data_IF_824689593586
#
_entry.id   IF_824689593586
#
_cell.length_a   1.000
_cell.length_b   1.000
_cell.length_c   1.000
_cell.angle_alpha   90.00
_cell.angle_beta   90.00
_cell.angle_gamma   90.00
#
_symmetry.space_group_name_H-M   'P 1'
#
loop_
_entity.id
_entity.type
_entity.pdbx_description
1 polymer ?
#
# COMPACT_ATOMS: atom_id res chain seq x y z
N UNK A 1 -3.45 -18.39 -0.33
CA UNK A 1 -2.44 -17.69 1.13
C UNK A 1 -2.46 -18.54 2.14
N UNK A 2 -2.41 -19.87 2.27
CA UNK A 2 -2.01 -20.38 3.68
C UNK A 2 0.08 -19.96 3.94
N UNK A 3 0.69 -20.19 3.69
CA UNK A 3 1.77 -19.76 3.85
C UNK A 3 1.94 -18.46 5.00
N UNK A 4 1.32 -17.16 4.25
CA UNK A 4 1.51 -15.87 4.50
C UNK A 4 0.64 -16.18 6.29
N UNK A 5 -0.26 -16.49 6.28
CA UNK A 5 -0.68 -17.19 8.00
C UNK A 5 0.00 -17.45 8.49
N UNK A 6 0.85 -18.94 8.41
CA UNK A 6 1.49 -19.30 9.40
C UNK A 6 2.63 -18.71 9.29
N UNK A 7 3.62 -17.98 8.35
CA UNK A 7 4.33 -17.17 8.79
C UNK A 7 3.59 -15.43 10.52
N UNK A 8 2.67 -15.13 9.52
CA UNK A 8 2.73 -14.36 10.71
C UNK A 8 2.47 -14.94 12.48
N UNK A 9 1.14 -15.81 12.09
CA UNK A 9 1.05 -16.42 13.01
C UNK A 9 2.42 -17.33 13.97
N UNK A 10 3.14 -18.11 13.39
CA UNK A 10 4.83 -18.39 13.66
C UNK A 10 5.70 -16.96 14.48
N UNK A 11 5.76 -15.99 13.90
CA UNK A 11 6.48 -14.30 14.24
C UNK A 11 5.31 -13.79 15.13
N UNK A 12 4.08 -14.06 15.64
CA UNK A 12 3.29 -13.64 16.68
C UNK A 12 2.99 -12.14 16.00
N UNK A 13 3.22 -11.62 14.60
CA UNK A 13 2.51 -10.86 13.86
C UNK A 13 1.27 -10.00 14.57
N UNK A 14 1.24 -8.88 15.04
CA UNK A 14 0.44 -8.24 15.96
C UNK A 14 -0.48 -7.32 14.51
N UNK A 15 -0.08 -7.23 14.35
CA UNK A 15 -0.52 -6.07 13.07
C UNK A 15 0.57 -6.03 11.68
N UNK A 16 -0.12 -6.03 10.06
CA UNK A 16 0.07 -6.21 8.98
C UNK A 16 -0.25 -4.84 8.43
N UNK A 17 0.43 -4.00 8.15
CA UNK A 17 0.70 -2.64 7.39
C UNK A 17 0.75 -3.12 5.48
N UNK A 18 0.18 -2.67 4.78
CA UNK A 18 0.39 -2.58 3.49
C UNK A 18 0.94 -1.74 3.17
N UNK A 19 1.83 -1.73 1.91
CA UNK A 19 2.60 -0.51 1.26
C UNK A 19 2.51 -0.72 -0.05
N UNK A 20 1.51 -1.37 -0.31
CA UNK A 20 1.51 -1.17 -2.34
C UNK A 20 1.35 -0.31 -2.87
N UNK A 21 1.57 -0.27 -4.35
CA UNK A 21 1.57 0.92 -5.26
C UNK A 21 0.43 1.49 -5.39
N UNK A 22 0.25 2.92 -5.44
CA UNK A 22 -0.62 3.90 -5.19
C UNK A 22 -1.81 3.77 -7.02
N UNK A 23 -1.88 2.45 -7.22
CA UNK A 23 -2.42 2.06 -8.26
C UNK A 23 -4.18 0.98 -8.16
N UNK A 24 -4.09 1.02 -9.57
CA UNK A 24 -5.63 -0.01 -9.08
C UNK A 24 -5.22 -1.29 -8.59
N UNK A 25 -3.83 -2.08 -8.96
CA UNK A 25 -4.02 -3.24 -8.75
C UNK A 25 -3.33 -3.33 -7.37
N UNK A 26 -2.73 -2.23 -7.02
CA UNK A 26 -2.09 -2.34 -5.37
C UNK A 26 -3.33 -2.34 -4.50
N UNK A 27 -4.45 -1.33 -5.36
CA UNK A 27 -5.69 -1.17 -3.87
C UNK A 27 -6.57 -2.66 -3.76
N UNK A 28 -6.51 -3.17 -5.21
CA UNK A 28 -7.35 -4.55 -5.11
C UNK A 28 -6.28 -5.52 -4.39
N UNK A 29 -4.89 -5.35 -3.85
CA UNK A 29 -4.14 -6.74 -3.28
C UNK A 29 -4.06 -6.36 -1.72
N UNK A 30 -4.53 -4.47 -1.50
CA UNK A 30 -4.66 -4.28 0.07
C UNK A 30 -5.53 -4.99 0.27
N UNK A 31 -7.16 -5.01 -0.68
CA UNK A 31 -8.29 -5.12 -0.20
C UNK A 31 -8.41 -6.65 0.34
N UNK A 32 -7.59 -7.21 -0.70
CA UNK A 32 -7.54 -8.79 -0.75
C UNK A 32 -6.34 -9.47 0.31
N UNK A 33 -5.61 -8.66 0.84
CA UNK A 33 -5.04 -8.97 1.70
C UNK A 33 -5.54 -8.96 3.32
N UNK A 34 -6.65 -7.39 3.10
CA UNK A 34 -7.28 -6.97 4.19
C UNK A 34 -8.49 -8.23 4.44
N UNK A 35 -9.18 -8.73 3.70
CA UNK A 35 -9.89 -9.99 3.25
C UNK A 35 -9.46 -10.81 3.87
N UNK A 36 -8.46 -11.62 3.24
CA UNK A 36 -7.56 -12.47 4.03
C UNK A 36 -7.45 -12.70 5.44
N UNK A 37 -7.34 -11.68 6.13
CA UNK A 37 -6.95 -11.45 7.55
C UNK A 37 -8.21 -11.41 8.23
N UNK A 38 -8.81 -10.57 8.01
CA UNK A 38 -9.72 -9.56 8.74
C UNK A 38 -11.28 -10.36 8.68
N UNK A 39 -11.23 -11.44 7.54
CA UNK A 39 -12.44 -11.55 7.41
C UNK A 39 -13.78 -10.80 6.64
N UNK A 40 -13.47 -9.54 6.11
CA UNK A 40 -14.10 -9.06 5.12
C UNK A 40 -14.74 -9.58 3.85
N UNK A 41 -15.94 -8.98 3.41
CA UNK A 41 -16.17 -10.12 2.12
C UNK A 41 -16.89 -9.08 1.24
N UNK A 42 -15.85 -7.65 1.04
CA UNK A 42 -16.04 -6.91 0.42
C UNK A 42 -15.93 -7.67 -1.30
N UNK A 43 -16.45 -7.33 -2.38
CA UNK A 43 -16.64 -7.83 -3.47
C UNK A 43 -15.31 -6.70 -4.29
N UNK A 44 -14.21 -7.11 -4.55
CA UNK A 44 -12.80 -6.38 -4.88
C UNK A 44 -13.23 -6.21 -6.58
N UNK A 45 -13.64 -7.39 -7.07
CA UNK A 45 -13.49 -7.47 -8.60
C UNK A 45 -14.78 -6.79 -8.79
N UNK A 46 -15.78 -6.20 -8.52
CA UNK A 46 -16.66 -5.23 -9.32
C UNK A 46 -16.58 -3.80 -8.88
N UNK A 47 -15.50 -3.34 -8.12
CA UNK A 47 -15.35 -2.19 -7.84
C UNK A 47 -14.74 -0.87 -8.97
N UNK A 48 -14.91 -0.24 -8.95
CA UNK A 48 -14.39 1.16 -9.87
C UNK A 48 -12.74 1.37 -9.19
N UNK A 49 -11.78 1.93 -9.73
CA UNK A 49 -10.42 2.67 -8.99
C UNK A 49 -11.13 3.63 -8.00
N UNK A 50 -11.80 4.13 -8.35
CA UNK A 50 -12.10 5.52 -6.86
C UNK A 50 -12.81 4.87 -5.89
N UNK A 51 -13.44 3.88 -6.23
CA UNK A 51 -13.91 3.25 -4.87
C UNK A 51 -12.91 2.47 -3.97
N UNK A 52 -12.02 1.72 -5.06
CA UNK A 52 -10.98 0.71 -4.33
C UNK A 52 -10.14 1.87 -3.32
N UNK A 53 -9.82 2.87 -3.81
CA UNK A 53 -9.08 3.80 -3.51
C UNK A 53 -9.18 4.38 -2.02
N UNK A 54 -10.94 4.47 -1.96
CA UNK A 54 -11.49 5.39 -0.89
C UNK A 54 -11.84 4.36 0.25
N UNK A 55 -11.91 3.00 -0.21
CA UNK A 55 -11.69 1.53 0.43
C UNK A 55 -10.51 1.68 1.29
N UNK A 56 -9.46 1.78 0.64
CA UNK A 56 -7.96 1.42 1.22
C UNK A 56 -8.04 2.59 2.06
N UNK A 57 -7.74 4.24 1.50
CA UNK A 57 -7.93 5.11 2.37
C UNK A 57 -8.69 4.97 3.92
N UNK A 58 -9.62 4.45 4.10
CA UNK A 58 -10.44 4.04 5.39
C UNK A 58 -9.80 3.26 6.47
N UNK A 59 -8.99 2.17 5.35
CA UNK A 59 -7.93 0.99 6.25
C UNK A 59 -6.97 1.94 7.09
N UNK A 60 -7.15 1.69 8.76
CA UNK A 60 -5.72 2.02 9.56
C UNK A 60 -4.31 1.55 9.34
N UNK A 61 -4.14 0.46 8.55
CA UNK A 61 -3.07 -0.51 8.83
C UNK A 61 -2.42 0.15 7.29
N UNK A 62 -3.12 0.70 6.49
CA UNK A 62 -2.27 1.02 4.87
C UNK A 62 -1.19 2.58 5.10
N UNK A 63 -0.13 2.06 4.14
CA UNK A 63 0.35 3.39 3.77
C UNK A 63 0.46 3.57 2.39
N UNK A 64 0.45 4.52 1.33
CA UNK A 64 0.06 4.51 0.09
C UNK A 64 1.09 6.00 -0.20
N UNK A 65 1.88 5.69 -0.77
CA UNK A 65 2.68 6.71 -1.86
C UNK A 65 1.85 7.98 -2.08
N UNK A 66 2.98 8.55 -2.23
CA UNK A 66 2.66 10.14 -3.11
C UNK A 66 2.14 10.06 -4.19
N UNK A 67 3.32 9.74 -4.80
CA UNK A 67 3.40 9.18 -6.59
C UNK A 67 2.67 7.81 -6.71
N UNK A 68 3.20 7.12 -7.50
CA UNK A 68 2.44 5.72 -8.11
C UNK A 68 3.30 4.89 -7.19
N UNK A 69 4.58 4.69 -7.23
CA UNK A 69 5.31 3.55 -6.10
C UNK A 69 6.32 4.28 -5.20
N UNK A 70 6.30 3.50 -4.13
CA UNK A 70 7.52 4.01 -2.69
C UNK A 70 8.71 4.69 -3.37
N UNK A 71 9.17 4.07 -4.69
CA UNK A 71 11.06 3.95 -5.66
C UNK A 71 10.44 5.37 -5.89
N UNK A 72 9.45 6.21 -7.06
CA UNK A 72 9.46 7.18 -7.54
C UNK A 72 9.11 8.78 -6.37
N UNK A 73 8.27 8.27 -5.77
CA UNK A 73 8.68 9.11 -3.84
C UNK A 73 10.01 9.30 -3.48
N UNK A 74 10.87 8.33 -3.45
CA UNK A 74 12.29 8.21 -2.99
C UNK A 74 12.96 8.97 -3.85
N UNK A 75 12.92 8.64 -4.95
CA UNK A 75 13.52 9.43 -6.22
C UNK A 75 13.04 10.79 -6.07
N UNK A 76 11.98 11.46 -6.09
CA UNK A 76 11.48 12.78 -6.07
C UNK A 76 11.97 13.37 -4.73
N UNK A 77 11.94 12.93 -3.79
CA UNK A 77 12.50 12.78 -2.37
C UNK A 77 14.40 13.51 -2.46
N UNK A 78 14.96 12.61 -3.30
CA UNK A 78 16.44 12.90 -3.81
C UNK A 78 16.89 14.12 -4.53
N UNK A 79 15.79 14.43 -5.81
CA UNK A 79 15.75 15.70 -6.62
C UNK A 79 15.65 17.10 -5.90
N UNK A 80 14.83 16.82 -4.61
CA UNK A 80 14.90 18.28 -4.27
C UNK A 80 15.77 18.54 -3.21
N UNK A 81 17.27 17.16 -3.08
CA UNK A 81 17.64 16.87 -2.53
C UNK A 81 19.65 17.97 -3.15
N UNK A 82 19.38 18.34 -4.32
CA UNK A 82 20.49 18.71 -4.66
C UNK A 82 20.76 20.26 -4.25
N UNK A 83 21.73 20.60 -3.31
CA UNK A 83 21.92 21.77 -3.08
C UNK A 83 21.85 22.77 -4.64
N UNK A 84 21.41 23.75 -4.66
CA UNK A 84 21.99 24.96 -5.88
C UNK A 84 23.32 25.28 -6.08
N UNK A 85 23.91 24.36 -6.77
CA UNK A 85 25.28 24.99 -7.38
C UNK A 85 25.46 26.29 -7.63
N UNK A 86 25.87 27.23 -6.81
CA UNK A 86 26.14 28.48 -6.78
C UNK A 86 27.24 28.52 -7.71
N UNK A 87 26.85 29.08 -8.97
CA UNK A 87 28.52 29.00 -9.40
C UNK A 87 27.95 30.70 -10.28
N UNK A 88 28.86 31.62 -9.48
CA UNK A 88 28.97 33.31 -10.03
C UNK A 88 29.61 33.92 -10.68
#
# INVERSE_FOLDING_TARGET
>A
MKLLRLILDKNQVKELRSIFDNDKQGYKYTLWLHRHFYGDTTDIESLSENELRDKVHELKNVELSENKDWNDDLKASCTTSSPAEGGQ
#
